data_IF_730122688475
#
_entry.id   IF_730122688475
#
_cell.length_a   1.000
_cell.length_b   1.000
_cell.length_c   1.000
_cell.angle_alpha   90.00
_cell.angle_beta   90.00
_cell.angle_gamma   90.00
#
_symmetry.space_group_name_H-M   'P 1'
#
loop_
_entity.id
_entity.type
_entity.pdbx_description
1 polymer ?
#
# COMPACT_ATOMS: atom_id res chain seq x y z
N UNK A 1 5.36 33.26 -21.44
CA UNK A 1 5.55 32.54 -21.64
C UNK A 1 5.07 31.91 -20.66
N UNK A 2 4.70 31.80 -20.87
CA UNK A 2 4.61 30.96 -20.03
C UNK A 2 4.47 30.22 -20.42
N UNK A 3 4.91 29.93 -20.55
CA UNK A 3 4.25 28.87 -20.27
C UNK A 3 4.38 27.96 -20.20
N UNK A 4 4.53 28.46 -20.26
CA UNK A 4 4.46 27.42 -19.63
C UNK A 4 4.67 26.93 -18.97
N UNK A 5 4.79 26.75 -18.63
CA UNK A 5 4.93 26.37 -17.80
C UNK A 5 3.68 25.49 -16.62
N UNK A 6 3.52 25.72 -17.26
CA UNK A 6 2.95 24.31 -17.14
C UNK A 6 3.34 23.28 -16.61
N UNK A 7 2.78 23.28 -16.51
CA UNK A 7 3.58 22.49 -15.89
C UNK A 7 3.29 21.88 -15.14
N UNK A 8 3.36 21.58 -15.25
CA UNK A 8 2.95 20.65 -14.57
C UNK A 8 3.16 20.04 -14.06
N UNK A 9 3.17 20.13 -13.58
CA UNK A 9 3.44 19.37 -13.46
C UNK A 9 4.00 19.29 -12.10
N UNK A 10 3.47 19.40 -11.86
CA UNK A 10 3.56 19.19 -11.31
C UNK A 10 3.82 18.28 -10.23
N UNK A 11 3.75 18.56 -10.11
CA UNK A 11 3.43 18.12 -9.73
C UNK A 11 3.45 17.19 -8.59
N UNK A 12 2.75 16.32 -8.46
CA UNK A 12 1.91 15.14 -7.95
C UNK A 12 2.91 14.19 -7.91
N UNK A 13 3.81 14.19 -8.61
CA UNK A 13 4.74 12.67 -9.02
C UNK A 13 5.69 12.96 -7.89
N UNK A 14 6.03 13.92 -7.15
CA UNK A 14 7.11 13.29 -5.47
C UNK A 14 6.75 12.42 -4.89
N UNK A 15 5.33 12.21 -4.20
CA UNK A 15 4.60 11.17 -3.95
C UNK A 15 4.40 9.56 -4.43
N UNK A 16 4.55 8.90 -5.83
CA UNK A 16 4.42 8.20 -6.17
C UNK A 16 5.61 7.40 -6.41
N UNK A 17 5.85 6.45 -5.53
CA UNK A 17 6.60 5.33 -5.19
C UNK A 17 6.26 3.97 -5.92
N UNK A 18 6.98 3.47 -6.46
CA UNK A 18 6.97 2.13 -7.54
C UNK A 18 7.36 1.37 -6.52
N UNK A 19 6.75 0.50 -5.99
CA UNK A 19 6.82 -0.42 -4.51
C UNK A 19 6.88 -1.73 -5.12
N UNK A 20 6.53 -1.79 -6.38
CA UNK A 20 6.47 -3.29 -7.34
C UNK A 20 8.12 -4.02 -7.51
N UNK A 21 8.47 -5.28 -7.35
CA UNK A 21 9.57 -5.47 -7.61
C UNK A 21 9.91 -5.37 -8.43
N UNK A 22 8.79 -6.13 -9.84
CA UNK A 22 8.44 -6.09 -11.29
C UNK A 22 7.40 -6.11 -11.67
N UNK A 23 6.94 -5.80 -12.75
CA UNK A 23 5.33 -5.69 -13.43
C UNK A 23 4.35 -6.49 -13.45
N UNK A 24 5.06 -7.66 -12.68
CA UNK A 24 4.35 -8.70 -12.87
C UNK A 24 3.30 -8.39 -11.33
N UNK A 25 1.90 -8.44 -11.36
CA UNK A 25 0.99 -8.26 -10.33
C UNK A 25 -0.53 -8.60 -10.56
N UNK A 26 -1.00 -8.66 -9.36
CA UNK A 26 -2.45 -8.96 -9.58
C UNK A 26 -3.06 -8.01 -8.52
N UNK A 27 -3.80 -6.90 -9.01
CA UNK A 27 -4.73 -6.34 -8.53
C UNK A 27 -6.01 -6.20 -8.28
N UNK A 28 -6.59 -5.29 -6.89
CA UNK A 28 -7.57 -5.81 -6.89
C UNK A 28 -8.21 -4.46 -6.15
N UNK A 29 -9.60 -4.19 -6.58
CA UNK A 29 -10.24 -2.54 -6.35
C UNK A 29 -10.71 -2.71 -4.90
N UNK A 30 -10.77 -1.44 -4.28
CA UNK A 30 -10.46 -1.34 -2.49
C UNK A 30 -10.79 -0.02 -2.40
N UNK A 31 -11.45 0.11 -1.59
CA UNK A 31 -12.69 1.43 -0.96
C UNK A 31 -11.87 1.31 0.55
N UNK A 32 -11.68 2.30 0.18
CA UNK A 32 -10.40 2.53 2.17
C UNK A 32 -11.34 2.99 3.14
N UNK A 33 -11.09 2.53 4.56
CA UNK A 33 -11.62 2.63 5.49
C UNK A 33 -11.42 4.15 6.12
N UNK A 34 -12.44 5.39 6.82
CA UNK A 34 -11.85 6.37 7.14
C UNK A 34 -10.71 6.62 8.25
N UNK A 35 -10.74 5.13 8.80
CA UNK A 35 -9.01 5.19 9.41
C UNK A 35 -8.00 4.58 8.95
N UNK A 36 -8.06 4.40 7.82
CA UNK A 36 -7.09 3.76 7.05
C UNK A 36 -6.02 5.36 6.08
N UNK A 37 -6.56 6.51 6.92
CA UNK A 37 -5.40 7.41 6.30
C UNK A 37 -4.98 8.05 7.79
N UNK A 38 -4.05 8.68 7.43
CA UNK A 38 -3.56 9.45 8.51
C UNK A 38 -3.05 10.76 7.72
N UNK A 39 -3.21 12.08 8.43
CA UNK A 39 -3.21 13.57 7.58
C UNK A 39 -3.37 13.63 6.50
N UNK A 40 -4.49 13.14 6.09
CA UNK A 40 -5.56 13.01 4.75
C UNK A 40 -4.82 11.74 3.69
N UNK A 41 -3.67 10.60 3.45
CA UNK A 41 -3.45 10.04 2.93
C UNK A 41 -3.30 8.38 3.57
N UNK A 42 -3.39 7.46 2.95
CA UNK A 42 -2.66 6.30 3.14
C UNK A 42 -1.65 6.19 2.12
N UNK A 43 -0.95 5.93 2.30
CA UNK A 43 0.67 5.35 1.40
C UNK A 43 1.05 4.17 0.82
N UNK A 44 1.58 4.43 -0.42
CA UNK A 44 1.73 3.05 -1.00
C UNK A 44 2.78 2.14 -0.18
N UNK A 45 2.78 0.31 -0.35
CA UNK A 45 2.91 0.06 0.78
C UNK A 45 2.32 -0.54 1.92
N UNK A 46 1.21 0.04 1.98
CA UNK A 46 1.01 -0.38 3.25
C UNK A 46 0.16 -1.31 3.46
N UNK A 47 0.33 -2.65 4.41
CA UNK A 47 -0.62 -3.73 3.74
C UNK A 47 -1.98 -3.67 4.47
N UNK A 48 -2.92 -4.19 3.38
CA UNK A 48 -4.53 -3.71 3.89
C UNK A 48 -5.47 -4.99 3.96
N UNK A 49 -6.39 -4.50 4.83
CA UNK A 49 -7.09 -5.79 5.06
C UNK A 49 -8.28 -5.87 4.22
N UNK A 50 -9.24 -6.92 4.47
CA UNK A 50 -10.56 -6.55 3.46
C UNK A 50 -11.63 -5.82 3.34
N UNK A 51 -11.46 -5.47 4.57
CA UNK A 51 -12.91 -4.26 4.53
C UNK A 51 -12.18 -2.73 4.70
N UNK A 52 -11.15 -2.82 4.13
CA UNK A 52 -10.62 -1.10 3.53
C UNK A 52 -9.74 -0.28 4.90
N UNK A 53 -9.29 -1.44 5.69
CA UNK A 53 -8.27 -0.85 6.98
C UNK A 53 -7.20 -1.26 6.60
N UNK A 54 -6.56 -0.54 7.52
CA UNK A 54 -5.03 -1.02 7.54
C UNK A 54 -4.88 -2.17 8.25
N UNK A 55 -4.19 -3.41 8.20
CA UNK A 55 -3.92 -4.40 7.86
C UNK A 55 -3.32 -4.16 9.75
N UNK A 56 -3.82 -5.38 10.98
CA UNK A 56 -4.02 -5.62 12.09
C UNK A 56 -2.67 -6.92 12.01
N UNK A 57 -2.45 -7.10 13.04
CA UNK A 57 -1.88 -8.18 13.58
C UNK A 57 -1.96 -8.32 14.79
N UNK A 58 -2.73 -9.61 15.48
CA UNK A 58 -2.88 -10.15 16.80
C UNK A 58 -2.71 -11.27 17.32
N UNK A 59 -3.12 -11.84 18.48
CA UNK A 59 -2.17 -12.79 18.74
C UNK A 59 -0.94 -13.10 19.75
N UNK A 60 -0.82 -14.08 20.20
CA UNK A 60 0.64 -13.82 21.28
C UNK A 60 2.05 -14.30 20.32
N UNK A 61 2.71 -13.81 20.73
CA UNK A 61 3.89 -14.08 20.11
C UNK A 61 3.97 -15.94 19.88
N UNK A 62 4.98 -16.25 18.36
CA UNK A 62 4.58 -17.25 17.86
C UNK A 62 3.38 -17.87 17.56
N UNK A 63 2.00 -17.32 17.69
CA UNK A 63 0.77 -17.50 16.92
C UNK A 63 0.33 -16.56 16.29
N UNK A 64 0.50 -15.43 15.72
CA UNK A 64 0.08 -14.06 15.14
C UNK A 64 -0.69 -14.15 14.10
N UNK A 65 -1.56 -13.37 14.32
CA UNK A 65 -2.18 -13.85 12.42
C UNK A 65 -2.66 -12.22 12.23
N UNK A 66 -2.80 -12.08 10.92
CA UNK A 66 -2.74 -10.86 10.52
C UNK A 66 -4.22 -10.65 9.70
N UNK A 67 -4.37 -9.45 9.28
CA UNK A 67 -6.11 -9.34 8.39
C UNK A 67 -5.54 -8.93 7.27
N UNK A 68 -4.43 -8.45 7.14
CA UNK A 68 -3.60 -8.45 5.46
C UNK A 68 -4.16 -9.52 4.30
N UNK A 69 -4.49 -8.56 2.91
CA UNK A 69 -5.14 -9.48 2.19
C UNK A 69 -3.75 -8.96 0.84
N UNK A 70 -3.64 -7.90 1.16
CA UNK A 70 -2.62 -7.38 0.32
C UNK A 70 -1.89 -6.09 0.42
N UNK A 71 -0.77 -5.32 -0.46
CA UNK A 71 -0.35 -4.23 -0.32
C UNK A 71 -0.82 -3.20 -0.85
N UNK A 72 -0.88 -1.99 -0.53
CA UNK A 72 -1.98 -0.83 -1.41
C UNK A 72 -0.60 -0.36 -2.58
N UNK A 73 -1.33 -0.03 -3.67
CA UNK A 73 -0.04 -0.05 -4.93
C UNK A 73 -0.16 1.19 -5.26
N UNK A 74 -0.61 2.29 -4.75
CA UNK A 74 -0.63 4.13 -4.80
C UNK A 74 -1.14 4.77 -3.71
N UNK A 75 -0.43 5.84 -3.44
CA UNK A 75 -1.03 6.40 -2.56
C UNK A 75 -2.51 6.40 -2.93
N UNK A 76 -3.48 7.25 -1.30
CA UNK A 76 -5.12 6.68 -1.79
C UNK A 76 -5.00 8.04 -0.55
N UNK A 77 -6.20 8.98 -1.65
CA UNK A 77 -6.44 10.50 -0.14
C UNK A 77 -7.82 10.18 -0.13
N UNK A 78 -8.56 11.14 1.33
CA UNK A 78 -9.39 10.72 1.98
C UNK A 78 -10.39 11.35 0.95
N UNK A 79 -10.35 12.15 0.23
CA UNK A 79 -11.16 12.70 -0.49
C UNK A 79 -11.69 11.92 -1.68
N UNK A 80 -10.68 10.70 -1.94
CA UNK A 80 -10.74 9.64 -3.58
C UNK A 80 -10.69 8.49 -2.82
N UNK A 81 -11.37 8.00 -1.71
CA UNK A 81 -10.86 6.61 -0.96
C UNK A 81 -11.24 5.38 -2.10
N UNK A 82 -10.71 5.32 -2.98
CA UNK A 82 -10.47 4.23 -3.53
C UNK A 82 -9.30 3.66 -4.62
N UNK A 83 -8.94 2.60 -4.06
CA UNK A 83 -7.65 2.16 -4.54
C UNK A 83 -7.43 0.85 -4.88
N UNK A 84 -6.18 0.78 -5.36
CA UNK A 84 -5.77 -1.01 -5.36
C UNK A 84 -4.68 -1.35 -4.91
N UNK A 85 -5.10 -2.85 -4.15
CA UNK A 85 -3.88 -3.33 -3.63
C UNK A 85 -3.67 -4.68 -4.39
N UNK A 86 -2.26 -4.65 -3.90
CA UNK A 86 -1.43 -6.00 -4.69
C UNK A 86 -1.86 -7.12 -3.88
N UNK A 87 -2.57 -8.37 -4.51
CA UNK A 87 -2.94 -9.87 -4.11
C UNK A 87 -2.04 -10.94 -4.43
N UNK A 88 -1.68 -10.52 -5.40
CA UNK A 88 -0.35 -11.88 -6.00
C UNK A 88 0.62 -10.42 -6.83
N UNK A 89 2.13 -10.88 -6.60
CA UNK A 89 3.25 -10.42 -7.30
C UNK A 89 4.00 -10.64 -6.31
N UNK A 90 4.77 -9.13 -6.82
CA UNK A 90 6.51 -8.83 -5.73
C UNK A 90 6.38 -7.96 -5.55
N UNK A 91 6.66 -7.42 -4.24
CA UNK A 91 7.16 -6.11 -3.48
C UNK A 91 8.62 -5.93 -3.27
N UNK A 92 8.74 -4.70 -3.72
CA UNK A 92 10.14 -3.83 -3.07
C UNK A 92 9.97 -4.34 -1.81
N UNK A 93 10.61 -4.84 -0.83
CA UNK A 93 10.40 -4.62 0.53
C UNK A 93 11.15 -3.43 1.25
N UNK A 94 11.65 -3.16 0.58
CA UNK A 94 12.42 -1.50 1.02
C UNK A 94 11.67 -0.49 0.94
N UNK A 95 11.54 -0.34 -0.95
CA UNK A 95 11.23 1.01 -0.88
C UNK A 95 9.01 1.10 -0.39
N UNK A 96 8.66 -0.03 0.20
CA UNK A 96 7.10 -0.28 0.00
C UNK A 96 7.42 0.26 1.94
N UNK A 97 7.97 -0.52 2.78
CA UNK A 97 8.50 -0.10 3.99
C UNK A 97 8.58 1.42 4.43
N UNK A 98 9.81 1.78 3.46
CA UNK A 98 10.15 3.18 3.72
C UNK A 98 9.06 4.50 2.91
N UNK A 99 8.29 4.18 2.27
CA UNK A 99 7.47 5.10 1.75
C UNK A 99 6.17 5.29 2.76
N UNK A 100 5.96 4.05 3.06
CA UNK A 100 4.53 4.18 4.04
C UNK A 100 5.12 4.03 5.79
N UNK A 101 6.09 3.94 5.79
CA UNK A 101 6.36 3.92 7.31
C UNK A 101 5.86 2.98 8.11
N UNK A 102 5.27 1.75 7.27
CA UNK A 102 4.88 0.63 8.34
C UNK A 102 5.65 -0.18 7.85
N UNK A 103 5.73 -1.36 8.98
CA UNK A 103 6.63 -2.51 8.47
C UNK A 103 5.83 -3.78 8.39
N UNK A 104 6.35 -4.71 7.27
CA UNK A 104 5.20 -5.94 7.22
C UNK A 104 5.98 -6.95 8.14
N UNK A 105 5.23 -7.09 8.74
CA UNK A 105 5.98 -8.25 9.98
C UNK A 105 5.66 -9.82 9.40
N UNK A 106 6.01 -10.99 9.80
CA UNK A 106 5.68 -11.86 10.00
C UNK A 106 4.56 -12.39 9.21
N UNK A 107 3.63 -11.88 10.35
CA UNK A 107 2.39 -12.39 10.18
C UNK A 107 1.72 -12.16 9.17
N UNK A 108 1.97 -10.80 8.47
CA UNK A 108 1.39 -10.20 7.42
C UNK A 108 1.81 -10.56 6.04
N UNK A 109 3.10 -10.96 5.83
CA UNK A 109 3.73 -11.90 5.11
C UNK A 109 2.75 -13.47 4.75
N UNK A 110 2.66 -14.13 5.99
CA UNK A 110 1.96 -15.18 6.17
C UNK A 110 0.87 -15.11 5.25
N UNK A 111 -0.12 -14.17 5.77
CA UNK A 111 -1.60 -14.10 5.32
C UNK A 111 -1.34 -13.71 4.24
N UNK A 112 -0.50 -12.78 3.67
CA UNK A 112 -0.48 -12.71 1.50
C UNK A 112 0.48 -13.49 0.80
N UNK A 113 -0.65 -15.04 1.02
CA UNK A 113 0.01 -16.00 0.19
C UNK A 113 1.12 -15.90 -1.25
N UNK A 114 0.36 -15.06 -1.98
CA UNK A 114 0.35 -14.92 -3.29
C UNK A 114 1.37 -13.63 -3.50
N UNK A 115 1.60 -13.05 -2.40
CA UNK A 115 2.74 -12.06 -2.41
C UNK A 115 4.53 -12.25 -1.80
N UNK A 116 4.91 -12.02 -2.59
CA UNK A 116 6.08 -12.48 -2.91
C UNK A 116 7.18 -11.05 -2.11
N UNK A 117 8.21 -10.97 -1.31
CA UNK A 117 8.73 -9.89 -0.85
C UNK A 117 10.15 -9.74 -1.00
N UNK A 118 10.43 -8.94 -2.10
CA UNK A 118 11.82 -9.37 -2.12
C UNK A 118 12.83 -8.34 -1.05
#
# INVERSE_FOLDING_TARGET
MALGTMKYSEVSAPSDVEILYNSEYVGKSLTLDSTAFTSGVCKAGTPMAADGKKAATSGESGSQTSTAVGVLLCDVYEDRPQGTIVIGGYINTTKAQAHSGVTVDAAAKAAMKNVVFM
#
